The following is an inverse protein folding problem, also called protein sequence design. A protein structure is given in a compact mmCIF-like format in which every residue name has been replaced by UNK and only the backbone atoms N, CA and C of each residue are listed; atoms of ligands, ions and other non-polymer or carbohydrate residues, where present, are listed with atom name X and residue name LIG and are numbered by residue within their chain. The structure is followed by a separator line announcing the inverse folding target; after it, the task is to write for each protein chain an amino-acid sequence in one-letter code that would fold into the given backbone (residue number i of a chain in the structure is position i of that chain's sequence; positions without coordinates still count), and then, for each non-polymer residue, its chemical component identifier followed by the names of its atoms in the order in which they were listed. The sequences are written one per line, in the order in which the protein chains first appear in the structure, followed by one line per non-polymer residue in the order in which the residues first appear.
data_IF_669008139085
#
_entry.id   IF_669008139085
#
_cell.length_a   1.000
_cell.length_b   1.000
_cell.length_c   1.000
_cell.angle_alpha   90.00
_cell.angle_beta   90.00
_cell.angle_gamma   90.00
#
_symmetry.space_group_name_H-M   'P 1'
#
loop_
_entity.id
_entity.type
_entity.pdbx_description
1 polymer ?
#
# COMPACT_ATOMS: atom_id res chain seq x y z
N UNK A 1 -5.13 -6.24 8.42
CA UNK A 1 -5.29 -5.30 9.25
C UNK A 1 -6.57 -5.74 10.23
N UNK A 2 -6.30 -5.69 11.26
CA UNK A 2 -7.37 -5.88 12.06
C UNK A 2 -8.54 -4.86 12.47
N UNK A 3 -8.47 -3.45 12.07
CA UNK A 3 -9.81 -2.34 12.13
C UNK A 3 -9.63 -1.37 10.66
N UNK A 4 -10.68 -1.05 10.62
CA UNK A 4 -10.64 -0.65 9.61
C UNK A 4 -11.21 1.35 9.37
N UNK A 5 -10.22 1.94 10.67
CA UNK A 5 -10.75 3.43 10.92
C UNK A 5 -9.67 4.01 9.65
N UNK A 6 -10.31 5.50 9.36
CA UNK A 6 -9.75 6.37 8.67
C UNK A 6 -8.36 6.63 8.29
N UNK A 7 -8.13 6.40 7.65
CA UNK A 7 -6.20 6.80 7.20
C UNK A 7 -5.24 5.98 8.45
N UNK A 8 -5.68 4.84 9.12
CA UNK A 8 -5.23 4.42 9.63
C UNK A 8 -3.75 3.51 9.72
N UNK A 9 -3.49 3.39 8.23
CA UNK A 9 -2.01 3.28 8.14
C UNK A 9 -1.02 4.20 7.87
N UNK A 10 -1.62 5.10 7.14
CA UNK A 10 -1.13 6.75 6.99
C UNK A 10 -0.85 7.51 8.44
N UNK A 11 -1.53 7.30 9.27
CA UNK A 11 -1.51 7.88 10.60
C UNK A 11 -0.49 7.09 11.59
N UNK A 12 -0.67 5.67 11.34
CA UNK A 12 0.03 4.96 12.06
C UNK A 12 1.93 5.00 11.80
N UNK A 13 1.92 5.03 10.67
CA UNK A 13 3.16 5.35 10.26
C UNK A 13 3.76 6.54 10.42
N UNK A 14 3.22 7.44 10.34
CA UNK A 14 3.47 8.94 10.32
C UNK A 14 3.86 9.37 11.62
N UNK A 15 3.22 8.51 12.30
CA UNK A 15 3.32 8.72 14.19
C UNK A 15 4.67 8.07 14.87
N UNK A 16 5.29 7.02 13.92
CA UNK A 16 6.26 6.47 14.41
C UNK A 16 7.44 7.18 13.82
N UNK A 17 7.26 7.93 12.75
CA UNK A 17 8.34 8.56 12.17
C UNK A 17 8.74 8.33 10.85
N UNK A 18 8.08 7.22 10.23
CA UNK A 18 8.34 6.58 8.99
C UNK A 18 7.14 6.74 7.93
N UNK A 19 7.03 8.05 7.74
CA UNK A 19 5.75 8.65 7.31
C UNK A 19 5.55 7.89 5.37
N UNK A 20 4.29 7.28 4.95
CA UNK A 20 4.48 7.13 3.66
C UNK A 20 5.06 8.02 2.56
N UNK A 21 5.92 7.46 1.28
CA UNK A 21 6.14 8.52 0.25
C UNK A 21 5.13 9.21 -0.05
N UNK A 22 5.06 10.58 -0.53
CA UNK A 22 3.84 11.31 -1.51
C UNK A 22 2.75 11.55 -0.67
N UNK A 23 2.94 11.22 0.81
CA UNK A 23 1.47 11.43 1.54
C UNK A 23 1.40 12.52 1.88
N UNK A 24 0.38 13.34 1.27
CA UNK A 24 0.72 15.04 1.15
C UNK A 24 0.15 15.20 2.69
N UNK A 25 -0.66 14.55 3.48
CA UNK A 25 -1.75 14.97 4.66
C UNK A 25 -0.54 14.53 5.76
N UNK A 26 0.44 13.59 5.82
CA UNK A 26 0.63 13.04 7.20
C UNK A 26 2.51 13.22 6.87
N UNK A 27 2.64 14.15 6.17
CA UNK A 27 4.45 14.38 6.27
C UNK A 27 5.22 13.87 5.16
N UNK A 28 4.69 12.99 4.27
CA UNK A 28 5.68 12.31 3.27
C UNK A 28 5.69 13.13 2.20
N UNK A 29 7.04 13.34 2.07
CA UNK A 29 7.45 14.37 0.79
C UNK A 29 7.69 13.20 -0.27
N UNK A 30 6.90 13.98 -1.40
CA UNK A 30 7.26 13.50 -2.49
C UNK A 30 8.47 12.80 -3.24
N UNK A 31 8.61 11.94 -3.49
CA UNK A 31 10.44 11.50 -3.82
C UNK A 31 9.94 10.33 -4.54
N UNK A 32 10.98 9.38 -5.51
CA UNK A 32 10.85 8.26 -6.06
C UNK A 32 9.75 8.31 -7.80
N UNK A 33 9.22 9.78 -7.78
CA UNK A 33 8.79 10.24 -9.11
C UNK A 33 7.01 9.98 -8.43
N UNK A 34 6.87 9.18 -7.07
CA UNK A 34 5.47 9.11 -6.53
C UNK A 34 4.78 10.45 -6.49
N UNK A 35 3.02 10.87 -7.03
CA UNK A 35 2.76 12.25 -6.71
C UNK A 35 1.39 11.23 -5.85
N UNK A 36 1.02 10.07 -4.78
CA UNK A 36 0.27 9.75 -4.43
C UNK A 36 1.01 8.93 -3.02
N UNK A 37 -0.12 8.90 -1.95
CA UNK A 37 0.80 8.02 -0.66
C UNK A 37 1.27 6.69 -1.11
N UNK A 38 2.26 6.21 -1.08
CA UNK A 38 2.41 4.95 -0.99
C UNK A 38 2.02 4.30 -0.53
N UNK A 39 0.92 3.36 -0.67
CA UNK A 39 -0.34 2.35 -0.34
C UNK A 39 -0.89 2.07 -1.64
N UNK A 40 -1.18 0.40 -1.63
CA UNK A 40 -1.88 -0.05 -2.38
C UNK A 40 -2.31 -1.52 -1.60
N UNK A 41 -3.74 -2.23 -1.97
CA UNK A 41 -4.16 -2.83 -1.41
C UNK A 41 -4.34 -4.16 -2.43
N UNK A 42 -3.01 -4.86 -2.02
CA UNK A 42 -2.47 -5.81 -3.08
C UNK A 42 -2.84 -7.03 -2.83
N UNK A 43 -3.51 -7.40 -2.04
CA UNK A 43 -4.82 -8.17 -1.62
C UNK A 43 -5.97 -8.18 -1.01
N UNK A 44 -7.23 -8.71 -1.05
CA UNK A 44 -8.43 -8.15 -0.03
C UNK A 44 -9.35 -10.19 -0.10
N UNK A 45 -9.42 -10.65 0.65
CA UNK A 45 -9.96 -12.01 1.59
C UNK A 45 -10.70 -11.69 2.22
N UNK A 46 -11.93 -12.31 2.35
CA UNK A 46 -13.21 -12.65 2.89
C UNK A 46 -14.04 -13.62 2.70
N UNK A 47 -14.67 -14.41 3.66
CA UNK A 47 -15.71 -15.05 3.69
C UNK A 47 -16.87 -14.25 2.71
N UNK A 48 -17.39 -15.49 1.76
CA UNK A 48 -18.50 -15.16 0.43
C UNK A 48 -19.79 -15.05 1.92
N UNK A 49 -20.44 -13.92 2.14
CA UNK A 49 -21.50 -13.99 2.57
C UNK A 49 -22.93 -14.76 2.44
N UNK A 50 -23.10 -15.60 1.48
CA UNK A 50 -24.39 -16.49 1.07
C UNK A 50 -23.88 -17.68 1.90
N UNK A 51 -22.21 -18.36 1.62
CA UNK A 51 -21.86 -20.08 1.81
C UNK A 51 -20.92 -20.10 2.18
N UNK A 52 -20.09 -18.75 3.31
CA UNK A 52 -18.88 -19.10 3.90
C UNK A 52 -17.75 -18.89 3.39
N UNK A 53 -17.83 -19.58 2.14
CA UNK A 53 -16.58 -19.73 0.97
C UNK A 53 -15.14 -18.70 1.47
N UNK A 54 -14.32 -18.89 1.47
CA UNK A 54 -13.11 -17.71 1.37
C UNK A 54 -12.60 -17.34 0.05
N UNK A 55 -13.01 -15.86 -0.09
CA UNK A 55 -12.72 -15.74 -1.88
C UNK A 55 -11.61 -15.10 -1.39
N UNK A 56 -10.66 -14.68 -2.07
CA UNK A 56 -9.15 -14.22 -2.35
C UNK A 56 -9.20 -12.97 -3.79
N UNK A 57 -9.21 -12.20 -3.66
CA UNK A 57 -8.74 -11.30 -4.67
C UNK A 57 -7.62 -10.62 -5.07
N UNK A 58 -6.43 -10.54 -5.79
CA UNK A 58 -5.40 -9.63 -5.94
C UNK A 58 -5.26 -8.76 -7.10
N UNK A 59 -5.18 -7.75 -6.73
CA UNK A 59 -4.71 -6.31 -7.28
C UNK A 59 -3.02 -6.18 -7.45
N UNK A 60 -2.96 -6.54 -8.59
CA UNK A 60 -1.14 -6.29 -9.39
C UNK A 60 -0.79 -4.84 -9.23
N UNK A 61 0.56 -4.75 -8.49
CA UNK A 61 1.16 -3.72 -8.35
C UNK A 61 1.07 -2.92 -9.59
N UNK A 62 0.46 -1.24 -8.82
CA UNK A 62 0.38 -0.04 -9.74
C UNK A 62 1.26 -0.05 -10.25
N UNK A 63 1.71 0.44 -11.91
CA UNK A 63 2.66 1.27 -12.42
C UNK A 63 3.79 2.37 -11.51
N UNK A 64 3.12 3.33 -11.32
CA UNK A 64 3.90 4.18 -10.10
C UNK A 64 4.69 3.83 -8.73
N UNK A 65 3.85 2.86 -8.63
CA UNK A 65 4.39 1.90 -7.14
C UNK A 65 6.02 0.89 -7.73
N UNK A 66 5.55 0.23 -9.13
CA UNK A 66 7.09 -0.78 -9.58
C UNK A 66 7.96 0.21 -9.64
N UNK A 67 7.75 1.25 -10.75
CA UNK A 67 8.75 2.31 -11.15
C UNK A 67 9.52 2.74 -10.13
N UNK A 68 8.68 3.12 -8.66
CA UNK A 68 9.20 3.70 -7.42
C UNK A 68 10.23 2.78 -6.80
N UNK A 69 9.48 1.48 -6.80
CA UNK A 69 10.65 -0.11 -6.26
C UNK A 69 11.78 -0.09 -7.19
N UNK A 70 11.50 -0.04 -8.35
CA UNK A 70 12.83 -0.37 -8.95
C UNK A 70 14.10 0.62 -8.69
N UNK A 71 13.98 2.17 -8.32
CA UNK A 71 14.69 3.17 -8.43
C UNK A 71 15.29 2.86 -6.71
N UNK A 72 14.35 2.17 -6.26
CA UNK A 72 14.95 1.38 -4.53
C UNK A 72 15.82 -0.10 -4.02
N UNK A 73 14.97 -0.67 -5.39
CA UNK A 73 16.14 -1.84 -5.57
C UNK A 73 15.95 -2.56 -6.61
N UNK A 74 17.21 -1.97 -7.65
CA UNK A 74 17.63 -2.37 -8.87
C UNK A 74 17.64 -3.83 -9.13
N UNK A 75 16.96 -4.80 -9.54
CA UNK A 75 16.69 -6.33 -10.08
C UNK A 75 15.55 -6.85 -9.77
N UNK A 76 14.20 -6.23 -9.88
CA UNK A 76 12.96 -6.11 -10.04
C UNK A 76 12.14 -6.40 -8.98
N UNK A 77 11.02 -6.56 -8.64
CA UNK A 77 9.96 -5.88 -7.64
C UNK A 77 9.85 -7.43 -7.10
N UNK A 78 9.78 -7.29 -5.83
CA UNK A 78 9.48 -8.31 -4.35
C UNK A 78 8.56 -10.06 -5.29
N UNK A 79 9.34 -10.61 -5.35
CA UNK A 79 8.74 -12.53 -5.77
C UNK A 79 7.44 -12.39 -5.06
N UNK A 80 6.38 -12.44 -5.15
CA UNK A 80 4.82 -12.71 -4.79
C UNK A 80 4.48 -13.89 -3.72
#
# INVERSE_FOLDING_TARGET
LHTGRTHQIRVHLSSRGHALVADATYGGRPALGMTRQALHAAELAFAHPQDGQTMTFAAPLPADLAAAWEVVQPGGPPSE
#
